data_IF_703025165805
#
_entry.id   IF_703025165805
#
_cell.length_a   1.000
_cell.length_b   1.000
_cell.length_c   1.000
_cell.angle_alpha   90.00
_cell.angle_beta   90.00
_cell.angle_gamma   90.00
#
_symmetry.space_group_name_H-M   'P 1'
#
loop_
_entity.id
_entity.type
_entity.pdbx_description
1 polymer ?
#
# COMPACT_ATOMS: atom_id res chain seq x y z
N UNK A 1 -10.15 -22.06 -25.82
CA UNK A 1 -9.03 -21.28 -25.22
C UNK A 1 -8.73 -21.24 -24.04
N UNK A 2 -7.57 -20.73 -22.83
CA UNK A 2 -7.28 -20.74 -21.74
C UNK A 2 -6.80 -19.24 -21.77
N UNK A 3 -6.68 -18.82 -20.41
CA UNK A 3 -6.43 -17.64 -19.74
C UNK A 3 -5.72 -17.57 -19.16
N UNK A 4 -4.45 -16.98 -18.82
CA UNK A 4 -3.54 -16.85 -17.50
C UNK A 4 -3.72 -15.28 -16.87
N UNK A 5 -2.90 -15.42 -15.85
CA UNK A 5 -3.25 -13.54 -15.56
C UNK A 5 -1.48 -13.49 -15.10
N UNK A 6 -0.71 -12.78 -15.00
CA UNK A 6 0.51 -12.41 -14.70
C UNK A 6 0.71 -10.94 -13.45
N UNK A 7 0.86 -11.30 -12.70
CA UNK A 7 1.18 -9.70 -11.66
C UNK A 7 2.62 -9.53 -11.37
N UNK A 8 3.34 -8.38 -11.94
CA UNK A 8 4.89 -7.99 -11.72
C UNK A 8 5.10 -7.04 -10.48
N UNK A 9 6.02 -7.38 -9.79
CA UNK A 9 6.43 -5.97 -9.21
C UNK A 9 7.36 -6.29 -8.47
N UNK A 10 7.95 -5.09 -8.52
CA UNK A 10 9.06 -4.47 -7.82
C UNK A 10 9.30 -4.48 -6.25
N UNK A 11 10.37 -5.10 -5.80
CA UNK A 11 10.29 -5.60 -4.62
C UNK A 11 11.72 -3.94 -4.28
N UNK A 12 11.79 -3.00 -2.95
CA UNK A 12 12.56 -2.53 -1.82
C UNK A 12 13.81 -3.17 -2.15
N UNK A 13 14.41 -2.19 -2.17
CA UNK A 13 15.93 -3.02 -1.92
C UNK A 13 16.44 -2.92 -0.41
N UNK A 14 15.44 -2.93 0.54
CA UNK A 14 15.33 -2.71 1.85
C UNK A 14 15.27 -3.99 2.57
N UNK A 15 14.48 -4.96 1.74
CA UNK A 15 13.74 -6.29 2.18
C UNK A 15 13.40 -6.78 0.99
N UNK A 16 13.30 -8.17 1.35
CA UNK A 16 12.79 -8.58 -0.07
C UNK A 16 12.36 -10.29 0.53
N UNK A 17 12.68 -11.78 -0.53
CA UNK A 17 12.03 -12.81 0.01
C UNK A 17 13.23 -13.42 -0.21
N UNK A 18 13.18 -14.34 1.12
CA UNK A 18 14.15 -14.89 1.03
C UNK A 18 14.39 -16.72 0.68
N UNK A 19 14.59 -17.21 -0.41
CA UNK A 19 14.68 -18.54 -0.65
C UNK A 19 15.51 -18.73 -1.55
N UNK A 20 16.09 -20.12 -1.71
CA UNK A 20 17.20 -20.53 -2.62
C UNK A 20 16.70 -20.70 -4.05
N UNK A 21 15.26 -21.16 -3.95
CA UNK A 21 14.36 -21.37 -5.26
C UNK A 21 14.89 -20.02 -6.32
N UNK A 22 14.48 -20.68 -7.34
CA UNK A 22 14.24 -19.95 -8.59
C UNK A 22 12.84 -19.57 -9.32
N UNK A 23 12.12 -20.29 -8.41
CA UNK A 23 10.88 -20.57 -8.57
C UNK A 23 9.98 -21.22 -7.53
N UNK A 24 8.57 -20.84 -7.03
CA UNK A 24 8.00 -21.41 -5.95
C UNK A 24 6.45 -21.70 -6.23
N UNK A 25 5.89 -22.73 -6.09
CA UNK A 25 4.69 -23.00 -6.00
C UNK A 25 3.46 -22.98 -4.88
N UNK A 26 2.35 -21.91 -4.97
CA UNK A 26 1.69 -21.48 -3.99
C UNK A 26 0.92 -21.79 -4.54
N UNK A 27 0.06 -22.93 -3.50
CA UNK A 27 -1.11 -23.44 -3.68
C UNK A 27 -2.69 -22.68 -2.83
N UNK A 28 -3.44 -21.43 -3.51
CA UNK A 28 -4.00 -21.00 -2.00
C UNK A 28 -4.96 -22.09 -2.26
N UNK A 29 -6.12 -21.81 -1.27
CA UNK A 29 -7.19 -22.29 -0.98
C UNK A 29 -8.37 -22.25 -1.97
N UNK A 30 -9.50 -22.95 -2.34
CA UNK A 30 -10.77 -23.26 -2.68
C UNK A 30 -10.96 -21.87 -4.09
N UNK A 31 -10.37 -20.71 -4.25
CA UNK A 31 -10.74 -19.87 -5.07
C UNK A 31 -10.32 -19.41 -6.08
N UNK A 32 -8.83 -19.92 -6.05
CA UNK A 32 -7.52 -19.37 -6.97
C UNK A 32 -7.08 -20.99 -7.41
N UNK A 33 -6.94 -20.60 -8.63
CA UNK A 33 -5.87 -21.84 -8.98
C UNK A 33 -4.31 -21.74 -8.67
N UNK A 34 -3.52 -23.13 -8.63
CA UNK A 34 -2.03 -22.57 -8.18
C UNK A 34 -1.43 -21.83 -9.04
N UNK A 35 -0.45 -20.62 -8.09
CA UNK A 35 0.51 -19.63 -8.60
C UNK A 35 1.76 -19.97 -8.47
N UNK A 36 2.63 -19.70 -9.34
CA UNK A 36 4.06 -19.75 -9.33
C UNK A 36 4.80 -18.55 -8.97
N UNK A 37 5.61 -18.02 -8.24
CA UNK A 37 6.47 -17.24 -8.03
C UNK A 37 7.48 -17.62 -8.32
N UNK A 38 8.09 -16.36 -9.43
CA UNK A 38 9.58 -16.37 -9.98
C UNK A 38 10.31 -14.88 -9.88
N UNK A 39 11.25 -14.55 -10.29
CA UNK A 39 11.87 -14.11 -11.04
C UNK A 39 11.81 -13.88 -12.53
N UNK A 40 11.46 -12.09 -12.96
CA UNK A 40 11.42 -11.50 -14.42
C UNK A 40 12.33 -12.77 -14.95
N UNK A 41 13.80 -12.80 -14.67
CA UNK A 41 14.94 -13.19 -15.05
C UNK A 41 15.08 -15.03 -15.14
N UNK A 42 15.05 -15.49 -16.32
CA UNK A 42 15.22 -17.04 -16.20
C UNK A 42 16.35 -17.24 -14.95
N UNK A 43 16.27 -18.34 -14.24
CA UNK A 43 17.36 -19.28 -13.09
C UNK A 43 17.77 -18.02 -12.21
N UNK A 44 17.71 -17.09 -12.55
CA UNK A 44 17.95 -16.02 -11.57
C UNK A 44 16.45 -16.42 -10.05
N UNK A 45 17.50 -16.99 -8.82
CA UNK A 45 16.77 -17.07 -7.54
C UNK A 45 16.38 -15.63 -6.96
N UNK A 46 14.96 -16.14 -6.44
CA UNK A 46 13.78 -15.52 -5.80
C UNK A 46 14.76 -14.66 -5.02
N UNK A 47 15.24 -14.84 -4.20
CA UNK A 47 16.18 -13.98 -3.10
C UNK A 47 17.00 -12.89 -3.70
N UNK A 48 17.72 -13.09 -4.98
CA UNK A 48 18.42 -12.16 -5.81
C UNK A 48 17.69 -11.11 -6.65
N UNK A 49 16.79 -11.67 -6.62
CA UNK A 49 15.46 -11.11 -7.90
C UNK A 49 15.17 -9.48 -7.23
N UNK A 50 15.22 -8.28 -7.93
CA UNK A 50 14.63 -6.85 -7.91
C UNK A 50 13.17 -6.97 -8.49
N UNK A 51 12.75 -7.12 -9.33
CA UNK A 51 11.63 -8.05 -9.95
C UNK A 51 10.97 -9.11 -9.85
N UNK A 52 9.88 -9.49 -9.17
CA UNK A 52 9.24 -10.47 -9.59
C UNK A 52 7.96 -10.58 -10.06
N UNK A 53 7.40 -12.02 -10.39
CA UNK A 53 6.52 -12.26 -11.32
C UNK A 53 5.56 -13.70 -10.17
N UNK A 54 4.22 -13.06 -9.92
CA UNK A 54 3.23 -14.28 -9.51
C UNK A 54 2.23 -14.41 -10.50
N UNK A 55 2.26 -15.90 -10.86
CA UNK A 55 1.61 -16.08 -12.38
C UNK A 55 0.40 -17.22 -12.31
N UNK A 56 -0.72 -17.18 -12.60
CA UNK A 56 -1.76 -18.79 -13.03
C UNK A 56 -1.96 -18.95 -14.36
N UNK A 57 -2.63 -20.16 -14.56
CA UNK A 57 -3.04 -20.15 -15.70
C UNK A 57 -3.97 -21.32 -15.72
N UNK A 58 -4.50 -21.56 -17.21
CA UNK A 58 -6.03 -22.18 -17.33
C UNK A 58 -7.46 -22.15 -16.72
N UNK A 59 -7.46 -20.83 -16.69
CA UNK A 59 -9.00 -20.34 -16.40
C UNK A 59 -9.66 -20.24 -17.87
N UNK A 60 -11.07 -20.02 -17.85
CA UNK A 60 -11.58 -20.37 -19.00
C UNK A 60 -11.98 -19.42 -19.62
N UNK A 61 -12.33 -18.00 -19.42
CA UNK A 61 -12.56 -16.85 -19.39
C UNK A 61 -11.81 -15.99 -19.12
N UNK A 62 -11.54 -14.92 -20.36
CA UNK A 62 -10.81 -13.28 -19.62
C UNK A 62 -11.34 -12.92 -18.75
N UNK A 63 -12.46 -12.94 -18.25
CA UNK A 63 -13.52 -12.34 -17.10
C UNK A 63 -12.36 -13.05 -15.79
N UNK A 64 -12.68 -14.31 -15.63
CA UNK A 64 -12.49 -15.70 -14.73
C UNK A 64 -10.80 -15.64 -14.28
N UNK A 65 -9.70 -14.90 -15.20
CA UNK A 65 -8.61 -14.83 -15.08
C UNK A 65 -8.22 -13.06 -14.56
N UNK A 66 -9.17 -12.51 -15.25
CA UNK A 66 -9.05 -10.99 -14.36
C UNK A 66 -9.37 -10.91 -12.63
N UNK A 67 -10.45 -11.82 -12.69
CA UNK A 67 -11.15 -11.52 -10.94
C UNK A 67 -10.46 -12.45 -10.07
N UNK A 68 -9.57 -13.22 -10.64
CA UNK A 68 -8.94 -13.92 -9.98
C UNK A 68 -7.51 -13.49 -9.70
N UNK A 69 -7.21 -12.96 -11.15
CA UNK A 69 -5.65 -12.09 -10.84
C UNK A 69 -5.52 -11.06 -9.86
N UNK A 70 -7.07 -10.16 -9.95
CA UNK A 70 -7.15 -8.93 -9.31
C UNK A 70 -7.59 -9.52 -7.39
N UNK A 71 -7.74 -10.21 -7.19
CA UNK A 71 -8.05 -11.44 -5.72
C UNK A 71 -6.71 -11.60 -5.32
N UNK A 72 -6.20 -11.97 -6.25
CA UNK A 72 -4.45 -12.09 -5.34
C UNK A 72 -3.45 -11.30 -5.72
N UNK A 73 -3.68 -10.33 -6.70
CA UNK A 73 -2.88 -8.87 -6.24
C UNK A 73 -2.83 -8.06 -5.00
N UNK A 74 -4.82 -8.03 -4.92
CA UNK A 74 -4.78 -7.70 -3.88
C UNK A 74 -4.51 -8.23 -1.96
N UNK A 75 -4.44 -9.49 -2.18
CA UNK A 75 -4.12 -10.77 -1.05
C UNK A 75 -2.49 -10.56 -0.88
N UNK A 76 -1.63 -10.59 -2.09
CA UNK A 76 -0.19 -10.12 -2.24
C UNK A 76 -0.04 -9.01 -2.05
N UNK A 77 -0.37 -7.75 -1.71
CA UNK A 77 -0.29 -6.23 -1.67
C UNK A 77 -0.42 -6.74 -0.19
N UNK A 78 -1.80 -6.89 0.39
CA UNK A 78 -1.59 -6.59 1.95
C UNK A 78 -0.69 -7.43 2.63
N UNK A 79 -0.19 -8.92 2.00
CA UNK A 79 1.26 -10.11 2.03
C UNK A 79 2.26 -9.67 2.37
N UNK A 80 2.81 -8.53 1.77
CA UNK A 80 3.87 -7.71 1.92
C UNK A 80 4.08 -6.67 2.27
N UNK A 81 2.85 -6.22 2.72
CA UNK A 81 2.52 -5.17 3.51
C UNK A 81 2.63 -5.56 5.53
N UNK A 82 2.14 -6.77 5.36
CA UNK A 82 2.41 -7.46 6.64
C UNK A 82 3.49 -7.60 7.00
N UNK A 83 4.04 -8.32 6.06
CA UNK A 83 5.86 -8.69 6.03
C UNK A 83 6.33 -7.30 5.80
N UNK A 84 5.85 -6.31 6.24
CA UNK A 84 6.70 -5.10 5.58
C UNK A 84 7.87 -4.43 4.89
N UNK A 85 7.59 -5.37 3.82
CA UNK A 85 8.38 -5.39 2.34
C UNK A 85 7.53 -4.63 1.22
N UNK A 86 8.49 -3.50 0.98
CA UNK A 86 7.64 -2.36 0.22
C UNK A 86 7.67 -2.99 -1.33
N UNK A 87 6.71 -2.52 -2.17
CA UNK A 87 6.79 -3.29 -3.70
C UNK A 87 5.95 -2.22 -4.45
N UNK A 88 6.62 -1.70 -5.58
CA UNK A 88 6.41 -0.91 -6.50
C UNK A 88 5.71 -1.79 -7.28
N UNK A 89 3.88 -1.76 -8.11
CA UNK A 89 3.50 -2.51 -8.65
C UNK A 89 2.65 -1.39 -9.83
N UNK A 90 3.56 -0.82 -10.48
CA UNK A 90 3.84 0.30 -11.70
C UNK A 90 2.50 1.54 -11.73
N UNK A 91 2.40 2.23 -10.80
CA UNK A 91 1.02 2.69 -10.80
C UNK A 91 1.66 3.97 -11.31
N UNK A 92 2.78 4.44 -12.01
CA UNK A 92 3.30 5.10 -12.91
C UNK A 92 3.54 4.33 -14.04
N UNK A 93 3.53 5.15 -15.40
CA UNK A 93 3.75 4.63 -16.47
C UNK A 93 5.22 4.30 -16.71
N UNK A 94 5.81 2.78 -16.79
CA UNK A 94 7.06 3.02 -16.41
C UNK A 94 7.70 3.70 -17.92
N UNK A 95 8.48 4.51 -17.86
CA UNK A 95 9.56 5.04 -18.68
C UNK A 95 10.14 3.95 -19.85
N UNK A 96 9.42 4.17 -20.82
CA UNK A 96 10.04 2.83 -21.79
C UNK A 96 8.83 1.81 -22.48
N UNK A 97 7.54 2.04 -22.95
CA UNK A 97 6.76 1.45 -24.27
C UNK A 97 7.53 0.98 -25.22
N UNK A 98 7.28 0.33 -25.57
CA UNK A 98 8.12 -0.65 -27.08
C UNK A 98 7.05 -0.89 -27.85
N UNK A 99 7.62 0.11 -28.80
CA UNK A 99 6.50 0.43 -30.32
C UNK A 99 6.30 -1.03 -30.64
N UNK A 100 4.81 -0.63 -31.03
CA UNK A 100 4.37 -2.10 -32.36
C UNK A 100 5.29 -2.22 -32.97
N UNK A 101 6.31 -1.76 -33.53
CA UNK A 101 7.02 -2.57 -34.49
C UNK A 101 8.23 -2.92 -33.76
N UNK A 102 8.49 -2.56 -32.50
CA UNK A 102 9.21 -3.19 -31.68
C UNK A 102 9.08 -4.61 -31.28
N UNK A 103 7.67 -4.53 -30.26
CA UNK A 103 7.44 -6.08 -30.57
C UNK A 103 7.47 -7.04 -32.05
N UNK A 104 6.70 -6.98 -32.98
CA UNK A 104 6.59 -7.20 -34.12
C UNK A 104 7.97 -7.45 -34.72
N UNK A 105 9.16 -7.00 -34.37
CA UNK A 105 11.20 -7.41 -34.14
C UNK A 105 11.00 -8.02 -33.38
N UNK A 106 10.89 -8.36 -32.16
CA UNK A 106 11.00 -9.52 -31.21
C UNK A 106 10.29 -10.86 -31.85
N UNK A 107 9.00 -10.24 -32.25
CA UNK A 107 8.78 -11.40 -32.50
C UNK A 107 9.03 -12.26 -33.55
N UNK A 108 9.07 -11.66 -34.99
CA UNK A 108 10.17 -11.86 -35.99
C UNK A 108 11.73 -13.07 -35.55
N UNK A 109 12.26 -12.36 -34.46
CA UNK A 109 13.82 -12.78 -34.15
C UNK A 109 13.37 -13.88 -33.37
N UNK A 110 12.28 -14.66 -32.39
CA UNK A 110 12.04 -14.95 -31.51
C UNK A 110 11.10 -16.11 -31.96
N UNK A 111 10.80 -16.41 -32.88
CA UNK A 111 8.98 -16.55 -33.70
C UNK A 111 8.48 -17.49 -32.25
N UNK A 112 8.10 -16.54 -31.77
CA UNK A 112 7.03 -16.54 -30.32
C UNK A 112 6.63 -15.01 -30.02
N UNK A 113 4.75 -15.31 -29.27
CA UNK A 113 4.35 -14.45 -29.32
C UNK A 113 4.97 -13.00 -28.54
N UNK A 114 5.16 -11.71 -28.42
CA UNK A 114 5.86 -10.86 -27.54
C UNK A 114 5.09 -10.18 -26.98
N UNK A 115 4.55 -10.01 -25.67
CA UNK A 115 4.04 -9.06 -24.47
C UNK A 115 5.59 -7.93 -23.96
N UNK A 116 4.91 -6.70 -24.15
CA UNK A 116 5.17 -5.50 -23.20
C UNK A 116 5.40 -5.99 -21.89
N UNK A 117 6.36 -6.52 -21.33
CA UNK A 117 6.96 -6.76 -19.28
C UNK A 117 6.46 -5.39 -19.07
N UNK A 118 6.40 -5.64 -17.56
CA UNK A 118 5.82 -3.83 -17.05
C UNK A 118 4.98 -4.46 -15.61
N UNK A 119 4.86 -3.54 -14.97
CA UNK A 119 4.44 -4.05 -13.27
C UNK A 119 3.06 -4.03 -13.47
N UNK A 120 2.11 -4.04 -12.43
CA UNK A 120 1.04 -4.63 -12.39
C UNK A 120 0.14 -5.86 -12.60
N UNK A 121 -0.67 -5.89 -12.83
CA UNK A 121 -1.85 -7.04 -13.38
C UNK A 121 -1.78 -6.92 -14.87
N UNK A 122 -1.35 -8.04 -15.56
CA UNK A 122 -2.03 -8.36 -16.89
C UNK A 122 -2.47 -9.84 -17.33
N UNK A 123 -3.63 -9.73 -18.21
CA UNK A 123 -4.28 -10.83 -18.13
C UNK A 123 -3.83 -11.07 -20.04
N UNK A 124 -4.01 -12.57 -20.42
CA UNK A 124 -3.37 -12.41 -21.44
C UNK A 124 -4.05 -14.38 -21.75
N UNK A 125 -4.06 -14.95 -22.93
CA UNK A 125 -4.42 -16.11 -23.84
C UNK A 125 -3.11 -17.25 -23.18
N UNK A 126 -3.15 -18.42 -23.08
CA UNK A 126 -2.63 -18.91 -22.29
C UNK A 126 -1.64 -19.75 -23.45
N UNK A 127 -1.94 -19.29 -25.12
CA UNK A 127 -1.18 -20.53 -25.69
C UNK A 127 -1.53 -19.75 -27.17
N UNK A 128 -0.58 -19.33 -28.00
CA UNK A 128 0.71 -19.54 -27.72
C UNK A 128 1.13 -18.45 -26.43
N UNK A 129 2.20 -19.33 -25.58
CA UNK A 129 2.86 -18.75 -24.57
C UNK A 129 3.35 -17.73 -24.80
N UNK A 130 3.42 -16.60 -24.32
CA UNK A 130 4.30 -15.60 -24.73
C UNK A 130 5.06 -14.91 -24.30
N UNK A 131 6.32 -14.43 -24.63
CA UNK A 131 7.81 -13.85 -23.92
C UNK A 131 7.74 -12.28 -23.42
N UNK A 132 8.03 -11.88 -21.42
CA UNK A 132 8.00 -11.26 -21.45
C UNK A 132 9.17 -10.19 -21.63
N UNK A 133 9.31 -8.71 -22.20
CA UNK A 133 10.35 -8.07 -22.26
C UNK A 133 10.38 -6.85 -21.75
N UNK A 134 12.08 -6.79 -20.55
CA UNK A 134 12.37 -5.52 -19.75
C UNK A 134 13.62 -5.62 -19.35
N UNK A 135 14.09 -4.32 -19.03
CA UNK A 135 15.52 -4.12 -18.55
C UNK A 135 15.75 -3.82 -17.02
N UNK A 136 17.36 -4.10 -16.67
CA UNK A 136 17.38 -4.19 -15.26
C UNK A 136 18.72 -3.89 -14.37
N UNK A 137 18.69 -3.73 -13.12
CA UNK A 137 19.52 -3.63 -11.94
C UNK A 137 18.85 -3.70 -10.22
N UNK A 138 19.23 -4.54 -9.66
CA UNK A 138 20.05 -5.13 -8.41
C UNK A 138 19.81 -5.33 -6.84
N UNK A 139 20.09 -5.24 -5.38
CA UNK A 139 19.77 -6.24 -4.32
C UNK A 139 18.99 -5.93 -3.13
N UNK A 140 19.14 -6.59 -2.27
CA UNK A 140 17.95 -6.74 -0.96
C UNK A 140 18.47 -7.45 0.29
N UNK A 141 17.63 -7.27 1.61
CA UNK A 141 17.39 -8.07 2.66
C UNK A 141 16.25 -8.54 2.40
N UNK A 142 15.63 -9.58 2.98
CA UNK A 142 14.67 -10.96 2.81
C UNK A 142 14.02 -11.36 3.64
N UNK A 143 12.76 -11.78 3.55
CA UNK A 143 11.61 -12.55 4.37
C UNK A 143 11.83 -13.70 3.99
N UNK A 144 11.46 -15.12 4.77
CA UNK A 144 11.34 -15.99 3.97
C UNK A 144 10.29 -16.55 3.45
N UNK A 145 10.30 -17.27 2.28
CA UNK A 145 8.99 -17.05 1.63
C UNK A 145 7.75 -18.36 2.33
N UNK A 146 8.28 -19.31 2.85
CA UNK A 146 7.53 -19.87 3.99
C UNK A 146 6.30 -19.21 4.74
N UNK A 147 6.80 -17.82 5.33
CA UNK A 147 6.20 -17.07 5.84
C UNK A 147 4.83 -15.87 4.74
N UNK A 148 5.29 -15.51 3.51
CA UNK A 148 4.73 -14.68 2.39
C UNK A 148 3.37 -15.80 1.71
N UNK A 149 3.50 -17.10 1.26
CA UNK A 149 2.98 -18.30 1.31
C UNK A 149 1.81 -18.32 2.77
N UNK A 150 2.34 -18.52 3.89
CA UNK A 150 1.28 -18.32 4.94
C UNK A 150 0.27 -17.40 4.96
N UNK A 151 0.72 -15.60 4.75
CA UNK A 151 0.38 -14.83 5.17
C UNK A 151 -0.76 -14.67 3.33
N UNK A 152 -0.35 -14.96 2.58
CA UNK A 152 -0.68 -14.46 1.08
C UNK A 152 -1.66 -16.04 1.19
N UNK A 153 -2.26 -16.75 1.89
CA UNK A 153 -2.98 -18.34 1.79
C UNK A 153 -4.17 -17.88 2.91
N UNK A 154 -3.76 -16.90 3.78
CA UNK A 154 -4.87 -16.28 4.97
C UNK A 154 -5.27 -15.49 4.00
N UNK A 155 -4.31 -14.70 3.53
CA UNK A 155 -5.40 -13.28 2.68
C UNK A 155 -5.97 -13.46 1.86
N UNK A 156 -5.79 -14.74 1.14
CA UNK A 156 -6.71 -14.86 -0.41
C UNK A 156 -7.91 -15.94 0.51
N UNK A 157 -7.89 -16.57 1.50
CA UNK A 157 -9.06 -17.15 2.26
C UNK A 157 -9.96 -16.09 2.52
N UNK A 158 -9.72 -15.43 3.22
CA UNK A 158 -10.22 -13.81 3.72
C UNK A 158 -10.15 -12.83 2.96
N UNK A 159 -10.37 -13.11 1.69
CA UNK A 159 -10.11 -11.97 0.97
C UNK A 159 -10.85 -10.95 0.88
N UNK A 160 -10.89 -9.38 0.68
CA UNK A 160 -12.03 -8.90 1.01
C UNK A 160 -11.45 -7.59 0.39
N UNK A 161 -12.64 -6.85 -0.89
CA UNK A 161 -11.76 -6.16 -1.84
C UNK A 161 -11.58 -4.76 -1.02
N UNK A 162 -9.96 -4.49 -1.36
CA UNK A 162 -9.81 -2.93 -1.34
C UNK A 162 -10.54 -1.97 -1.46
N UNK A 163 -10.88 -0.77 -0.45
CA UNK A 163 -11.61 0.60 -0.71
C UNK A 163 -10.33 1.43 -1.49
N UNK A 164 -11.53 2.66 -2.15
CA UNK A 164 -10.40 3.56 -2.79
C UNK A 164 -9.30 3.71 -1.89
N UNK A 165 -9.67 4.33 -0.13
CA UNK A 165 -8.51 5.12 0.49
C UNK A 165 -7.68 3.88 0.95
N UNK A 166 -8.22 2.72 0.99
CA UNK A 166 -6.89 2.10 1.52
C UNK A 166 -6.05 1.93 0.35
N UNK A 167 -6.67 1.36 -1.09
CA UNK A 167 -5.41 1.40 -2.16
C UNK A 167 -4.58 2.26 -2.05
N UNK A 168 -5.11 4.13 -1.77
CA UNK A 168 -4.67 5.09 -1.88
C UNK A 168 -2.98 5.08 -0.43
N UNK A 169 -3.98 4.80 0.46
CA UNK A 169 -2.75 4.27 1.71
C UNK A 169 -1.77 3.41 1.43
N UNK A 170 -1.73 1.74 0.54
CA UNK A 170 -1.10 1.04 0.33
C UNK A 170 0.37 1.61 -0.48
N UNK A 171 -0.27 2.40 -1.77
CA UNK A 171 0.40 3.16 -2.45
C UNK A 171 1.54 4.15 -1.75
N UNK A 172 1.04 4.91 -0.90
CA UNK A 172 1.62 5.64 0.28
C UNK A 172 2.69 5.21 0.97
N UNK A 173 2.34 3.89 1.78
CA UNK A 173 2.83 2.99 2.25
C UNK A 173 4.22 2.19 1.57
N UNK A 174 3.87 1.80 0.34
CA UNK A 174 5.15 1.32 -0.25
C UNK A 174 6.11 2.52 -1.01
N UNK A 175 5.42 3.37 -1.67
CA UNK A 175 6.36 5.15 -1.53
C UNK A 175 7.50 5.21 -0.72
N UNK A 176 6.82 4.72 0.84
CA UNK A 176 7.86 5.46 1.89
C UNK A 176 8.88 4.74 1.64
N UNK A 177 9.05 3.14 1.30
CA UNK A 177 10.23 2.22 1.20
C UNK A 177 11.00 2.36 0.00
N UNK A 178 10.76 3.67 -1.28
CA UNK A 178 11.60 4.02 -2.23
C UNK A 178 12.02 4.94 -1.89
N UNK A 179 11.80 5.65 -0.94
CA UNK A 179 12.34 6.95 -0.41
C UNK A 179 13.69 7.03 0.29
N UNK A 180 14.79 7.84 0.16
CA UNK A 180 16.19 8.26 0.67
C UNK A 180 15.89 9.01 1.65
N UNK A 181 15.05 10.12 1.30
CA UNK A 181 14.74 11.16 3.08
C UNK A 181 14.23 10.65 3.73
N UNK A 182 14.89 10.48 5.11
CA UNK A 182 14.20 10.15 6.20
C UNK A 182 12.57 11.01 6.76
N UNK A 183 12.49 12.72 6.13
CA UNK A 183 11.77 13.24 6.41
C UNK A 183 10.27 12.60 5.47
N UNK A 184 10.85 12.56 3.86
CA UNK A 184 9.97 12.33 3.04
C UNK A 184 9.15 11.05 3.26
N UNK A 185 10.51 9.54 3.60
CA UNK A 185 9.55 8.62 4.32
C UNK A 185 8.89 8.83 5.33
N UNK A 186 8.71 9.76 6.27
CA UNK A 186 8.15 9.93 7.54
C UNK A 186 6.82 10.15 6.81
N UNK A 187 6.38 11.06 5.81
CA UNK A 187 5.64 12.19 5.55
C UNK A 187 4.66 11.19 5.01
N UNK A 188 5.26 10.44 4.34
CA UNK A 188 4.60 9.20 3.16
C UNK A 188 3.56 8.02 4.39
N UNK A 189 4.54 8.10 5.44
CA UNK A 189 3.56 6.94 6.13
C UNK A 189 2.67 7.51 7.28
N UNK A 190 2.93 9.00 7.47
CA UNK A 190 1.79 9.56 8.07
C UNK A 190 0.40 9.23 7.35
N UNK A 191 0.97 9.90 5.81
CA UNK A 191 0.04 10.54 4.50
C UNK A 191 -1.09 9.16 4.56
N UNK A 192 -0.54 8.33 4.37
CA UNK A 192 -1.04 6.99 4.46
C UNK A 192 -2.26 6.23 5.37
N UNK A 193 -1.52 7.41 7.16
CA UNK A 193 -3.13 6.88 7.55
C UNK A 193 -4.06 8.34 7.65
N UNK A 194 -3.60 9.29 6.85
CA UNK A 194 -4.45 10.49 7.16
C UNK A 194 -5.58 9.64 6.18
N UNK A 195 -4.93 8.99 4.89
CA UNK A 195 -5.73 9.19 4.07
C UNK A 195 -7.26 8.00 4.23
N UNK A 196 -6.65 7.38 5.05
CA UNK A 196 -7.70 6.29 6.06
C UNK A 196 -8.96 6.89 6.91
N UNK A 197 -8.69 8.10 6.97
CA UNK A 197 -9.31 9.03 8.39
C UNK A 197 -10.34 8.88 7.50
N UNK A 198 -11.78 8.60 8.41
CA UNK A 198 -12.89 9.01 8.49
C UNK A 198 -13.72 10.30 9.43
N UNK A 199 -14.27 11.34 8.84
CA UNK A 199 -14.68 12.41 10.15
C UNK A 199 -16.46 12.25 10.32
N UNK A 200 -16.24 11.89 11.49
CA UNK A 200 -17.62 12.17 12.23
C UNK A 200 -17.88 13.01 12.63
N UNK A 201 -19.13 13.60 12.22
CA UNK A 201 -20.09 15.01 12.74
C UNK A 201 -19.69 15.29 14.29
N UNK A 202 -19.21 16.47 14.76
CA UNK A 202 -18.82 16.40 16.59
C UNK A 202 -20.02 16.18 17.19
N UNK A 203 -20.20 15.68 18.25
CA UNK A 203 -21.56 15.50 19.17
C UNK A 203 -22.31 17.25 19.37
N UNK A 204 -23.48 16.94 18.82
CA UNK A 204 -24.77 18.08 18.68
C UNK A 204 -25.09 19.24 19.78
N UNK A 205 -24.52 19.35 20.67
CA UNK A 205 -24.11 20.52 21.64
C UNK A 205 -23.23 21.23 21.07
N UNK A 206 -22.09 20.92 20.51
CA UNK A 206 -20.75 21.34 19.62
C UNK A 206 -21.04 21.85 18.37
N UNK A 207 -21.73 21.09 17.88
CA UNK A 207 -22.05 21.84 16.49
C UNK A 207 -23.33 22.71 16.88
N UNK A 208 -24.52 22.92 17.34
CA UNK A 208 -25.53 24.00 17.76
C UNK A 208 -24.50 24.83 18.22
N UNK A 209 -23.16 24.80 18.92
CA UNK A 209 -22.86 26.34 19.23
C UNK A 209 -21.85 26.67 18.29
N UNK A 210 -21.90 25.86 17.37
CA UNK A 210 -20.95 25.91 15.99
C UNK A 210 -21.51 27.00 15.00
N UNK A 211 -22.82 26.18 14.82
CA UNK A 211 -23.84 26.64 13.77
C UNK A 211 -24.31 27.96 14.34
N UNK A 212 -24.42 28.61 15.62
CA UNK A 212 -24.59 29.92 16.26
C UNK A 212 -23.55 30.60 15.95
N UNK A 213 -22.18 30.44 16.05
CA UNK A 213 -21.49 31.32 15.42
C UNK A 213 -21.31 31.69 14.26
N UNK A 214 -21.71 30.63 13.18
CA UNK A 214 -21.90 30.94 12.05
C UNK A 214 -22.61 31.58 11.52
N UNK A 215 -24.03 32.14 12.29
CA UNK A 215 -24.64 32.81 12.34
C UNK A 215 -24.29 34.38 12.41
N UNK A 216 -24.07 34.24 13.94
CA UNK A 216 -23.29 36.01 14.24
C UNK A 216 -22.17 36.11 13.08
N UNK A 217 -21.33 35.60 12.48
CA UNK A 217 -20.21 35.70 11.93
C UNK A 217 -20.85 36.20 10.51
N UNK A 218 -22.03 35.61 9.69
CA UNK A 218 -22.61 35.83 8.65
C UNK A 218 -23.70 37.17 8.92
N UNK A 219 -24.39 37.13 9.68
CA UNK A 219 -24.68 38.34 10.00
C UNK A 219 -24.05 39.89 10.59
N UNK A 220 -22.72 39.39 10.59
CA UNK A 220 -21.70 40.87 11.46
C UNK A 220 -21.73 41.42 9.92
N UNK A 221 -21.72 42.81 10.12
CA UNK A 221 -21.83 43.83 8.30
C UNK A 221 -20.19 44.53 8.94
N UNK A 222 -19.60 44.83 10.08
CA UNK A 222 -17.95 45.32 10.31
C UNK A 222 -17.08 44.84 9.25
N UNK A 223 -17.42 42.84 9.14
CA UNK A 223 -16.49 42.33 8.34
C UNK A 223 -16.51 42.33 7.12
N UNK A 224 -15.65 42.56 6.04
CA UNK A 224 -15.81 42.52 4.37
C UNK A 224 -16.12 41.01 3.88
N UNK A 225 -16.69 41.28 2.67
CA UNK A 225 -17.00 39.78 2.29
C UNK A 225 -16.19 38.74 2.39
N UNK A 226 -14.73 38.95 1.85
CA UNK A 226 -13.91 38.01 1.55
C UNK A 226 -13.54 37.45 2.82
N UNK A 227 -13.33 38.17 3.80
CA UNK A 227 -12.51 37.67 5.91
C UNK A 227 -13.57 37.29 6.11
N UNK A 228 -15.20 37.18 5.88
CA UNK A 228 -16.36 36.92 6.22
C UNK A 228 -16.48 35.09 5.66
N UNK A 229 -16.19 34.93 4.24
CA UNK A 229 -16.37 33.66 3.80
C UNK A 229 -15.06 32.59 4.30
N UNK A 230 -14.02 33.37 4.52
CA UNK A 230 -13.02 32.64 4.58
C UNK A 230 -13.46 32.43 6.40
N UNK A 231 -13.48 33.01 6.74
CA UNK A 231 -14.48 32.31 8.91
C UNK A 231 -15.11 31.66 8.55
N UNK A 232 -16.37 31.83 7.67
CA UNK A 232 -17.14 30.49 7.56
C UNK A 232 -16.63 29.47 7.04
N UNK A 233 -15.62 29.35 6.14
CA UNK A 233 -14.91 28.29 5.75
C UNK A 233 -14.30 27.63 6.86
N UNK A 234 -13.39 28.39 8.10
CA UNK A 234 -12.87 28.20 9.05
C UNK A 234 -13.72 27.26 9.81
N UNK A 235 -14.84 28.03 10.30
CA UNK A 235 -15.66 27.72 11.46
C UNK A 235 -16.88 26.14 10.95
N UNK A 236 -17.00 26.09 9.58
CA UNK A 236 -17.76 24.67 9.26
C UNK A 236 -16.60 23.52 9.22
N UNK A 237 -15.38 23.55 9.31
CA UNK A 237 -14.64 22.80 9.49
C UNK A 237 -15.22 22.17 11.25
N UNK A 238 -15.16 23.27 12.08
CA UNK A 238 -15.90 22.86 13.18
C UNK A 238 -16.16 21.81 13.58
N UNK A 239 -17.49 21.41 12.62
CA UNK A 239 -18.92 20.66 12.95
C UNK A 239 -18.51 19.17 12.78
N UNK A 240 -16.76 18.83 12.15
CA UNK A 240 -16.44 17.36 12.05
C UNK A 240 -15.54 17.89 13.00
N UNK A 241 -15.16 16.32 13.52
CA UNK A 241 -14.00 15.52 13.70
C UNK A 241 -12.44 16.80 13.29
N UNK A 242 -11.49 17.01 13.97
CA UNK A 242 -10.36 17.06 13.48
C UNK A 242 -9.54 16.12 13.13
N UNK A 243 -8.60 16.18 12.11
CA UNK A 243 -7.59 14.88 12.06
C UNK A 243 -7.29 14.33 12.84
N UNK A 244 -7.01 15.24 14.15
CA UNK A 244 -6.15 14.55 15.26
C UNK A 244 -7.18 13.64 16.27
N UNK A 245 -8.59 14.10 16.13
CA UNK A 245 -9.61 13.49 16.57
C UNK A 245 -10.15 11.86 16.06
N UNK A 246 -10.23 12.27 14.66
CA UNK A 246 -10.49 11.15 13.45
C UNK A 246 -9.59 9.98 13.40
N UNK A 247 -7.66 10.30 13.59
CA UNK A 247 -6.66 9.57 13.94
C UNK A 247 -6.76 8.67 15.14
N UNK A 248 -6.78 9.77 16.42
CA UNK A 248 -7.16 8.65 17.59
C UNK A 248 -8.37 7.94 17.92
N UNK A 249 -8.96 8.09 17.03
CA UNK A 249 -10.20 7.16 17.28
C UNK A 249 -10.59 5.88 16.25
N UNK A 250 -9.57 5.66 14.81
CA UNK A 250 -9.23 4.93 13.96
C UNK A 250 -8.07 4.16 14.74
N UNK A 251 -6.90 4.58 15.28
CA UNK A 251 -6.24 3.72 15.95
C UNK A 251 -6.79 3.12 17.48
N UNK A 252 -7.69 3.65 17.87
CA UNK A 252 -8.00 2.97 19.45
C UNK A 252 -9.43 1.88 18.26
N UNK A 253 -10.15 2.17 17.16
CA UNK A 253 -11.07 1.23 17.07
C UNK A 253 -10.08 0.05 16.36
N UNK A 254 -9.31 0.29 15.50
CA UNK A 254 -8.27 -1.24 14.41
C UNK A 254 -6.80 -1.17 15.62
N UNK A 255 -6.79 -0.49 16.53
CA UNK A 255 -5.33 -0.81 16.86
C UNK A 255 -5.34 -1.50 18.45
N UNK A 256 -6.48 -1.62 18.95
CA UNK A 256 -6.63 -1.40 20.57
C UNK A 256 -5.55 -2.62 21.34
N UNK A 257 -5.38 -2.12 22.23
CA UNK A 257 -4.11 -3.05 23.28
C UNK A 257 -2.79 -3.49 22.51
N UNK A 258 -2.60 -2.86 21.43
CA UNK A 258 -1.50 -2.76 20.42
C UNK A 258 -0.05 -1.53 20.91
N UNK A 259 1.18 -1.31 21.48
CA UNK A 259 2.20 -0.57 21.68
C UNK A 259 2.84 -0.39 20.70
N UNK A 260 3.07 0.86 20.08
CA UNK A 260 3.79 1.30 19.20
C UNK A 260 5.05 2.39 20.02
N UNK A 261 6.64 2.34 19.96
CA UNK A 261 7.32 2.74 20.76
C UNK A 261 6.88 3.04 22.55
N UNK A 262 6.47 1.87 23.09
CA UNK A 262 5.76 1.80 25.06
C UNK A 262 4.87 2.93 24.77
N UNK A 263 3.91 3.41 23.63
CA UNK A 263 2.78 4.00 23.57
C UNK A 263 1.37 3.58 23.27
N UNK A 264 0.64 3.50 23.44
CA UNK A 264 -0.86 3.11 23.23
C UNK A 264 -1.04 3.73 21.76
N UNK A 265 -1.36 2.77 20.66
CA UNK A 265 -1.94 3.18 19.30
C UNK A 265 -2.41 4.95 19.24
N UNK A 266 -3.34 4.98 19.64
CA UNK A 266 -4.24 6.52 19.56
C UNK A 266 -2.93 7.42 19.98
N UNK A 267 -1.94 7.15 21.40
CA UNK A 267 -0.99 8.49 21.80
C UNK A 267 -0.01 8.62 20.76
N UNK A 268 0.32 7.35 20.24
CA UNK A 268 1.47 7.35 19.28
C UNK A 268 1.45 7.95 17.73
N UNK A 269 0.19 7.78 17.40
CA UNK A 269 -0.83 8.46 16.12
C UNK A 269 -0.42 9.97 16.56
N UNK A 270 -1.12 10.20 17.99
CA UNK A 270 -0.99 12.20 18.38
C UNK A 270 0.47 12.45 17.78
N UNK A 271 1.44 11.58 18.30
CA UNK A 271 2.85 12.45 18.87
C UNK A 271 3.41 12.20 17.11
N UNK A 272 3.10 11.37 16.20
CA UNK A 272 3.66 11.15 14.92
C UNK A 272 2.83 12.15 13.81
N UNK A 273 1.62 12.27 14.37
CA UNK A 273 0.97 13.90 13.77
C UNK A 273 1.20 15.42 14.22
N UNK A 274 1.97 15.54 15.19
CA UNK A 274 2.71 16.16 15.96
C UNK A 274 4.02 16.61 15.33
N UNK A 275 4.89 15.70 14.58
CA UNK A 275 5.98 16.00 14.07
C UNK A 275 5.68 16.12 12.99
N UNK A 276 4.81 15.48 12.33
CA UNK A 276 4.24 15.73 11.16
C UNK A 276 4.30 17.31 10.61
N UNK A 277 3.42 18.00 11.40
CA UNK A 277 2.74 19.17 11.94
C UNK A 277 4.57 20.19 11.78
N UNK A 278 4.87 19.52 12.68
CA UNK A 278 6.13 20.77 12.72
C UNK A 278 6.94 20.53 11.45
N UNK A 279 7.40 19.54 11.13
CA UNK A 279 7.73 19.47 9.77
C UNK A 279 7.43 20.12 8.68
N UNK A 280 6.32 20.21 8.26
CA UNK A 280 5.46 20.47 7.03
C UNK A 280 5.52 21.68 7.55
N UNK A 281 5.65 22.22 8.82
CA UNK A 281 5.26 23.91 8.90
C UNK A 281 6.54 24.66 9.20
N UNK A 282 7.37 23.98 9.17
CA UNK A 282 8.61 24.72 9.39
C UNK A 282 8.87 25.13 10.84
N UNK A 283 8.26 24.66 11.65
CA UNK A 283 7.97 24.85 13.02
C UNK A 283 9.57 24.93 14.37
N UNK A 284 9.87 25.36 14.66
CA UNK A 284 11.41 26.26 15.45
C UNK A 284 10.73 25.44 16.84
N UNK A 285 11.79 24.54 17.45
CA UNK A 285 13.41 23.53 16.76
C UNK A 285 12.61 22.52 15.57
N UNK A 286 13.79 22.59 14.81
CA UNK A 286 12.97 21.35 13.65
C UNK A 286 13.04 19.86 14.46
N UNK A 287 12.38 18.99 14.00
CA UNK A 287 12.32 17.94 14.85
C UNK A 287 13.62 17.05 14.49
N UNK A 288 14.60 16.68 15.90
CA UNK A 288 15.31 15.92 15.52
C UNK A 288 15.55 14.44 14.58
N UNK A 289 16.31 13.93 13.47
CA UNK A 289 16.34 13.14 12.76
C UNK A 289 16.12 12.02 13.44
N UNK A 290 17.20 12.18 14.49
CA UNK A 290 16.34 10.62 15.21
C UNK A 290 15.54 10.38 16.12
N UNK A 291 14.88 11.34 16.47
CA UNK A 291 13.60 11.19 16.61
C UNK A 291 12.46 10.62 15.41
N UNK A 292 13.08 11.28 14.37
CA UNK A 292 11.95 11.08 13.04
C UNK A 292 12.12 9.97 12.71
N UNK A 293 13.94 9.02 12.90
CA UNK A 293 13.95 7.74 12.53
C UNK A 293 13.46 6.60 13.27
N UNK A 294 13.43 6.93 14.74
CA UNK A 294 12.67 6.19 15.55
C UNK A 294 11.38 6.02 15.59
N UNK A 295 10.61 7.19 15.31
CA UNK A 295 9.49 7.30 14.52
C UNK A 295 8.79 6.11 13.61
N UNK A 296 9.54 6.19 12.50
CA UNK A 296 9.39 5.79 11.13
C UNK A 296 9.41 4.38 11.45
N UNK A 297 10.75 4.03 12.61
CA UNK A 297 10.41 2.33 12.51
C UNK A 297 9.21 1.83 12.93
N UNK A 298 8.49 2.76 14.14
CA UNK A 298 7.40 1.98 14.73
C UNK A 298 6.02 2.30 13.54
N UNK A 299 6.10 3.77 12.81
CA UNK A 299 5.30 3.96 11.66
C UNK A 299 4.71 2.71 11.22
N UNK A 300 6.30 2.27 10.53
CA UNK A 300 5.90 0.97 9.44
C UNK A 300 4.72 -0.07 10.24
N UNK A 301 5.27 -0.39 11.18
CA UNK A 301 3.92 -1.47 12.07
C UNK A 301 2.99 -0.96 11.79
N UNK A 302 2.81 0.25 12.80
CA UNK A 302 1.64 1.13 12.90
C UNK A 302 0.62 1.19 11.60
N UNK A 303 1.50 1.42 10.56
CA UNK A 303 0.75 1.48 9.10
C UNK A 303 0.16 0.11 8.65
N UNK A 304 1.09 -0.80 8.33
CA UNK A 304 1.48 -2.18 8.36
C UNK A 304 0.21 -2.68 8.83
N UNK A 305 -0.12 -1.89 10.44
CA UNK A 305 -1.39 -3.25 10.77
C UNK A 305 -2.29 -2.46 10.94
N UNK A 306 -2.44 -0.69 10.59
CA UNK A 306 -4.16 -0.67 9.91
C UNK A 306 -4.12 -1.10 8.64
N UNK A 307 -3.76 -1.65 7.75
CA UNK A 307 -3.72 -2.13 6.64
C UNK A 307 -4.59 -3.45 6.56
N UNK A 308 -3.62 -4.30 7.06
CA UNK A 308 -3.44 -5.79 7.27
C UNK A 308 -4.31 -6.28 8.23
N UNK A 309 -4.74 -5.40 9.36
CA UNK A 309 -5.76 -6.24 10.19
C UNK A 309 -5.33 -7.44 10.77
N UNK A 310 -6.17 -8.37 10.59
CA UNK A 310 -6.18 -9.35 11.30
C UNK A 310 -5.22 -10.73 10.82
N UNK A 311 -4.93 -10.12 9.43
CA UNK A 311 -3.60 -10.89 8.65
C UNK A 311 -2.80 -11.48 9.84
N UNK A 312 -1.72 -10.60 10.72
CA UNK A 312 -1.11 -10.39 11.72
C UNK A 312 -1.45 -11.31 12.85
N UNK A 313 -2.61 -11.05 13.19
CA UNK A 313 -3.12 -12.20 14.85
C UNK A 313 -2.94 -13.55 14.83
N UNK A 314 -2.43 -14.18 13.54
CA UNK A 314 -1.95 -15.81 13.22
C UNK A 314 -0.61 -15.66 13.73
N UNK A 315 0.23 -14.91 14.08
CA UNK A 315 1.07 -14.97 14.66
C UNK A 315 1.66 -15.00 16.40
N UNK A 316 0.61 -13.71 16.78
CA UNK A 316 0.78 -13.88 18.20
C UNK A 316 -0.24 -15.05 18.90
N UNK A 317 -1.02 -15.55 18.22
CA UNK A 317 -1.87 -16.87 18.81
C UNK A 317 -1.32 -17.90 18.63
N UNK A 318 -0.50 -17.97 17.99
CA UNK A 318 0.32 -19.53 17.80
C UNK A 318 1.63 -19.10 19.11
N UNK A 319 1.71 -18.22 19.88
CA UNK A 319 3.07 -17.95 20.59
C UNK A 319 2.58 -17.70 21.96
N UNK A 320 1.20 -17.62 22.47
CA UNK A 320 0.53 -17.78 23.33
C UNK A 320 0.31 -19.02 24.34
#
# INVERSE_FOLDING_TARGET
>A
MSYSFRIQFKLSKQKGIQTEETQHQIIPSRFVLPCILRSTITDEKIMDASELVLESSRYRTIEEATQAGETVRDALALSLVSLKIGADWGFKPSSGVITNEGIKFFESQTNKRVLQGGLGLKVYETNPCPIFIQPKVSKKVSSPISKLVEVLNYAIEHSRTLTEKEKVALQLFNISFFENAIEARFLALVMAVEVLLEFKPRPENVRQHVENLLKITNDNKSIDKAQKDSLLGSLKWLLDESISQAGRRLATERLNGRLYNNMVASKFFTHCYDLRCKLVHGSVPVPNPNEVGTAISQLEFFVSDLLSGDLIETESKKNA
#
